data_IF_994469498865
#
_entry.id   IF_994469498865
#
_cell.length_a   1.000
_cell.length_b   1.000
_cell.length_c   1.000
_cell.angle_alpha   90.00
_cell.angle_beta   90.00
_cell.angle_gamma   90.00
#
_symmetry.space_group_name_H-M   'P 1'
#
loop_
_entity.id
_entity.type
_entity.pdbx_description
1 polymer ?
#
# COMPACT_ATOMS: atom_id res chain seq x y z
N UNK A 1 68.38 -8.71 25.38
CA UNK A 1 68.26 -9.50 26.77
C UNK A 1 66.93 -9.47 27.27
N UNK A 2 66.13 -10.99 27.69
CA UNK A 2 66.35 -12.27 27.49
C UNK A 2 65.85 -13.40 27.32
N UNK A 3 66.47 -14.74 27.14
CA UNK A 3 66.61 -16.08 26.62
C UNK A 3 65.11 -16.91 26.18
N UNK A 4 64.88 -17.79 25.72
CA UNK A 4 63.72 -19.15 25.03
C UNK A 4 63.22 -19.73 26.09
N UNK A 5 62.84 -20.73 26.27
CA UNK A 5 62.74 -22.21 24.77
C UNK A 5 61.43 -22.91 24.65
N UNK A 6 61.76 -23.58 23.22
CA UNK A 6 60.94 -24.54 22.75
C UNK A 6 60.38 -25.46 23.81
N UNK A 7 59.11 -26.04 23.53
CA UNK A 7 59.11 -28.09 23.91
C UNK A 7 58.26 -27.94 22.44
N UNK A 8 58.36 -29.22 21.87
CA UNK A 8 58.09 -30.57 20.73
C UNK A 8 57.49 -31.42 21.23
N UNK A 9 56.87 -32.49 20.31
CA UNK A 9 56.75 -33.89 20.39
C UNK A 9 55.43 -34.24 20.99
N UNK A 10 54.95 -35.37 20.33
CA UNK A 10 54.51 -36.17 18.48
C UNK A 10 53.52 -36.95 18.97
N UNK A 11 52.85 -37.42 18.08
CA UNK A 11 52.18 -38.83 17.99
C UNK A 11 50.56 -39.05 19.37
N UNK A 12 49.85 -40.22 19.23
CA UNK A 12 49.52 -41.00 18.21
C UNK A 12 47.77 -41.40 17.41
N UNK A 13 48.01 -41.44 15.92
CA UNK A 13 46.18 -42.11 15.60
C UNK A 13 46.13 -43.83 16.12
N UNK A 14 44.72 -44.09 16.01
CA UNK A 14 43.95 -44.88 15.29
C UNK A 14 42.69 -45.13 15.96
N UNK A 15 41.80 -45.47 15.37
CA UNK A 15 40.73 -46.29 15.61
C UNK A 15 39.76 -45.92 14.85
N UNK A 16 39.15 -46.37 13.91
CA UNK A 16 37.69 -46.35 12.46
C UNK A 16 36.87 -47.89 12.85
N UNK A 17 35.84 -47.89 13.13
CA UNK A 17 35.25 -49.03 13.17
C UNK A 17 33.43 -48.33 12.09
N UNK A 18 32.79 -49.04 11.53
CA UNK A 18 31.72 -48.52 10.82
C UNK A 18 30.40 -49.55 11.65
N UNK A 19 29.58 -48.56 11.29
CA UNK A 19 28.07 -48.69 10.91
C UNK A 19 27.58 -50.10 11.01
N UNK A 20 26.46 -50.40 11.41
CA UNK A 20 24.85 -50.23 10.66
C UNK A 20 24.07 -50.64 11.85
N UNK A 21 23.05 -49.73 12.33
CA UNK A 21 21.65 -50.11 12.83
C UNK A 21 21.12 -50.93 13.91
N UNK A 22 20.24 -51.58 14.89
CA UNK A 22 18.75 -50.33 15.01
C UNK A 22 18.11 -51.06 16.37
N UNK A 23 17.50 -49.79 16.69
CA UNK A 23 16.16 -49.78 17.56
C UNK A 23 17.02 -50.60 18.76
N UNK A 24 15.97 -49.52 19.93
CA UNK A 24 14.68 -49.26 20.94
C UNK A 24 14.41 -48.27 21.66
N UNK A 25 13.11 -48.12 21.84
CA UNK A 25 12.35 -47.16 22.43
C UNK A 25 12.99 -46.97 23.61
N UNK A 26 12.98 -44.90 24.62
CA UNK A 26 12.32 -44.72 25.58
C UNK A 26 13.35 -43.85 26.00
N UNK A 27 12.41 -42.41 26.28
CA UNK A 27 12.72 -41.13 27.22
C UNK A 27 14.36 -40.53 27.70
N UNK A 28 14.19 -39.48 27.78
CA UNK A 28 13.18 -38.32 27.88
C UNK A 28 13.90 -36.81 27.78
N UNK A 29 13.14 -36.14 27.09
CA UNK A 29 13.00 -34.46 27.23
C UNK A 29 14.11 -33.71 26.73
N UNK A 30 13.26 -33.11 26.00
CA UNK A 30 14.27 -31.70 25.52
C UNK A 30 15.44 -31.78 24.20
N UNK A 31 14.68 -32.09 23.39
CA UNK A 31 15.14 -31.73 21.63
C UNK A 31 14.86 -30.48 21.54
N UNK A 32 15.40 -29.38 21.03
CA UNK A 32 15.58 -28.54 19.66
C UNK A 32 16.72 -28.42 19.46
N UNK A 33 17.36 -28.80 18.49
CA UNK A 33 18.53 -28.21 17.44
C UNK A 33 18.07 -27.70 16.74
N UNK A 34 19.13 -26.32 16.83
CA UNK A 34 19.84 -25.74 15.46
C UNK A 34 19.62 -26.79 14.33
N UNK A 35 19.77 -25.51 12.73
CA UNK A 35 21.12 -24.27 12.62
C UNK A 35 20.47 -23.56 11.41
N UNK A 36 21.51 -22.01 11.25
CA UNK A 36 21.79 -21.59 10.39
C UNK A 36 21.51 -21.91 8.69
N UNK A 37 21.10 -21.00 8.39
CA UNK A 37 21.33 -20.44 6.71
C UNK A 37 20.81 -18.82 6.71
N UNK A 38 21.83 -18.92 5.97
CA UNK A 38 21.72 -17.10 5.29
C UNK A 38 20.51 -16.50 4.77
N UNK A 39 20.60 -15.23 5.01
CA UNK A 39 20.12 -14.24 3.91
C UNK A 39 19.07 -14.28 2.73
N UNK A 40 17.71 -13.34 3.38
CA UNK A 40 17.85 -12.36 1.98
C UNK A 40 16.17 -11.72 2.12
N UNK A 41 16.36 -10.31 2.77
CA UNK A 41 15.34 -9.46 2.49
C UNK A 41 14.21 -9.75 1.07
N UNK A 42 13.20 -9.58 1.00
CA UNK A 42 11.88 -9.70 -0.08
C UNK A 42 11.38 -10.84 0.03
N UNK A 43 9.97 -10.31 0.25
CA UNK A 43 8.83 -11.49 0.90
C UNK A 43 8.35 -11.62 2.46
N UNK A 44 8.34 -10.14 2.50
CA UNK A 44 8.44 -10.18 4.48
C UNK A 44 6.35 -9.61 4.57
N UNK A 45 5.77 -9.18 3.71
CA UNK A 45 4.72 -8.48 3.72
C UNK A 45 3.12 -8.63 3.26
N UNK A 46 3.66 -9.97 2.97
CA UNK A 46 1.87 -10.77 2.67
C UNK A 46 1.41 -12.05 3.55
N UNK A 47 1.60 -12.10 5.07
CA UNK A 47 1.18 -13.26 5.40
C UNK A 47 1.62 -12.53 7.31
N UNK A 48 0.56 -11.69 7.25
CA UNK A 48 -0.21 -11.22 8.65
C UNK A 48 -1.55 -11.05 9.36
N UNK A 49 -1.99 -11.17 7.81
CA UNK A 49 -3.87 -11.28 8.29
C UNK A 49 -4.81 -12.81 8.43
N UNK A 50 -3.87 -13.54 8.99
CA UNK A 50 -4.45 -14.82 8.70
C UNK A 50 -3.93 -15.77 10.28
N UNK A 51 -3.96 -15.30 11.76
CA UNK A 51 -4.44 -15.46 12.88
C UNK A 51 -4.86 -15.10 14.01
N UNK A 52 -6.06 -15.58 14.29
CA UNK A 52 -6.02 -15.63 15.92
C UNK A 52 -7.20 -14.07 16.28
N UNK A 53 -8.52 -14.61 16.57
CA UNK A 53 -9.01 -14.83 17.76
C UNK A 53 -10.51 -15.18 17.79
N UNK A 54 -10.34 -16.50 17.82
CA UNK A 54 -12.01 -17.36 18.46
C UNK A 54 -12.24 -16.73 19.60
N UNK A 55 -13.52 -16.95 20.41
CA UNK A 55 -13.96 -17.27 21.27
C UNK A 55 -14.78 -16.42 21.63
N UNK A 56 -16.21 -15.86 22.05
CA UNK A 56 -17.39 -15.88 22.59
C UNK A 56 -18.57 -15.62 22.20
N UNK A 57 -19.49 -16.84 22.62
CA UNK A 57 -21.05 -17.27 22.04
C UNK A 57 -21.57 -16.00 22.55
N UNK A 58 -22.63 -15.40 21.66
CA UNK A 58 -23.70 -15.40 21.45
C UNK A 58 -24.58 -14.67 20.19
N UNK A 59 -26.00 -15.71 19.77
CA UNK A 59 -26.59 -15.73 19.09
C UNK A 59 -27.32 -14.21 19.10
N UNK A 60 -27.29 -13.26 17.56
CA UNK A 60 -29.04 -12.92 18.09
C UNK A 60 -29.62 -12.99 16.09
N UNK A 61 -30.31 -13.78 15.86
CA UNK A 61 -31.48 -13.43 15.36
C UNK A 61 -31.54 -12.30 14.01
N UNK A 62 -31.10 -12.72 12.84
CA UNK A 62 -31.60 -12.07 11.86
C UNK A 62 -32.90 -11.05 12.03
N UNK A 63 -32.63 -9.68 11.44
CA UNK A 63 -33.51 -8.79 11.12
C UNK A 63 -33.16 -8.00 10.05
N UNK A 64 -33.81 -8.57 8.69
CA UNK A 64 -33.43 -7.49 7.38
C UNK A 64 -34.01 -5.79 8.07
N UNK A 65 -33.04 -4.86 8.38
CA UNK A 65 -33.13 -3.80 7.89
C UNK A 65 -32.33 -3.32 6.50
N UNK A 66 -33.54 -3.01 5.66
CA UNK A 66 -33.54 -2.15 4.48
C UNK A 66 -32.63 -2.14 4.72
N UNK A 67 -31.61 -2.77 3.30
CA UNK A 67 -30.70 -2.10 2.53
C UNK A 67 -30.67 -1.10 1.56
N UNK A 68 -30.52 0.18 2.19
CA UNK A 68 -30.60 1.51 1.42
C UNK A 68 -29.86 1.08 -0.14
N UNK A 69 -29.91 0.86 -0.79
CA UNK A 69 -29.37 0.87 -2.14
C UNK A 69 -28.78 2.35 -2.48
N UNK A 70 -28.20 2.66 -2.59
CA UNK A 70 -27.19 3.87 -3.06
C UNK A 70 -26.60 3.10 -3.76
N UNK A 71 -27.26 2.99 -4.96
CA UNK A 71 -26.55 2.41 -6.25
C UNK A 71 -25.67 3.56 -6.47
N UNK A 72 -24.29 3.40 -6.62
CA UNK A 72 -23.25 3.72 -7.15
C UNK A 72 -23.74 4.03 -8.28
N UNK A 73 -24.57 5.11 -9.34
CA UNK A 73 -24.61 5.53 -10.08
C UNK A 73 -23.27 6.03 -10.30
N UNK A 74 -22.77 5.54 -11.57
CA UNK A 74 -21.43 5.77 -12.53
C UNK A 74 -21.81 7.59 -12.95
N UNK A 75 -21.38 8.32 -11.46
CA UNK A 75 -21.86 9.72 -12.03
C UNK A 75 -20.34 9.84 -13.15
N UNK A 76 -20.04 10.20 -14.00
CA UNK A 76 -18.94 10.89 -14.82
C UNK A 76 -18.26 11.99 -13.72
N UNK A 77 -17.78 11.88 -12.53
CA UNK A 77 -17.27 12.89 -12.01
C UNK A 77 -16.40 14.23 -12.91
N UNK A 78 -16.84 14.88 -13.19
CA UNK A 78 -16.81 16.27 -13.99
C UNK A 78 -14.90 16.26 -12.89
N UNK A 79 -13.99 17.16 -13.59
CA UNK A 79 -13.04 17.51 -13.01
C UNK A 79 -13.06 18.64 -11.94
N UNK A 80 -14.21 20.07 -11.90
CA UNK A 80 -14.71 20.67 -11.49
C UNK A 80 -15.40 19.86 -9.91
N UNK A 81 -16.41 18.71 -10.49
CA UNK A 81 -16.83 18.14 -9.28
C UNK A 81 -15.66 17.32 -7.90
N UNK A 82 -14.38 16.87 -8.84
CA UNK A 82 -13.71 16.20 -7.95
C UNK A 82 -12.43 17.50 -7.24
N UNK A 83 -12.58 18.80 -7.55
CA UNK A 83 -12.07 19.83 -6.87
C UNK A 83 -12.90 20.12 -5.49
N UNK A 84 -14.12 20.40 -6.04
CA UNK A 84 -15.17 20.69 -5.17
C UNK A 84 -15.23 19.75 -3.86
N UNK A 85 -15.11 18.46 -4.15
CA UNK A 85 -15.11 17.41 -3.09
C UNK A 85 -14.16 17.07 -2.04
N UNK A 86 -12.79 17.47 -3.05
CA UNK A 86 -11.53 17.54 -2.22
C UNK A 86 -11.35 18.74 -1.56
N UNK A 87 -11.91 19.72 -2.09
CA UNK A 87 -11.43 20.88 -0.97
C UNK A 87 -12.37 21.20 0.10
N UNK A 88 -13.84 21.10 -0.01
CA UNK A 88 -14.76 20.17 1.19
C UNK A 88 -13.90 19.81 1.82
N UNK A 89 -12.69 18.90 1.96
CA UNK A 89 -12.51 18.03 3.45
C UNK A 89 -11.37 18.67 4.01
N UNK A 90 -11.53 19.14 5.20
CA UNK A 90 -10.82 19.88 6.57
C UNK A 90 -9.66 18.69 7.12
N UNK A 91 -9.79 17.99 7.31
CA UNK A 91 -9.07 16.44 7.52
C UNK A 91 -8.72 15.55 7.14
N UNK A 92 -7.41 15.68 7.19
CA UNK A 92 -6.51 14.66 6.11
C UNK A 92 -6.67 13.32 5.87
N UNK A 93 -7.53 12.87 6.89
CA UNK A 93 -8.03 11.48 6.68
C UNK A 93 -9.23 11.25 5.73
N UNK A 94 -10.08 12.30 6.01
CA UNK A 94 -11.32 13.05 5.10
C UNK A 94 -11.08 12.66 3.52
N UNK A 95 -10.09 13.68 3.43
CA UNK A 95 -9.24 14.30 1.95
C UNK A 95 -8.65 12.89 1.75
N UNK A 96 -7.99 12.50 2.32
CA UNK A 96 -7.96 11.00 1.54
C UNK A 96 -8.50 9.94 1.13
N UNK A 97 -9.67 9.63 2.22
CA UNK A 97 -10.49 8.63 1.86
C UNK A 97 -11.10 9.03 0.43
N UNK A 98 -11.57 10.35 0.22
CA UNK A 98 -12.53 10.72 -0.44
C UNK A 98 -11.34 10.51 -2.05
N UNK A 99 -9.96 11.55 -1.67
CA UNK A 99 -9.36 11.08 -3.21
C UNK A 99 -8.94 9.47 -3.27
N UNK A 100 -8.89 8.80 -2.37
CA UNK A 100 -8.76 7.27 -2.56
C UNK A 100 -10.03 6.70 -3.36
N UNK A 101 -11.07 6.92 -2.80
CA UNK A 101 -12.39 6.57 -3.73
C UNK A 101 -12.86 7.55 -4.94
N UNK A 102 -12.36 8.46 -5.23
CA UNK A 102 -12.01 9.42 -6.62
C UNK A 102 -10.83 8.57 -7.78
N UNK A 103 -10.00 8.03 -6.87
CA UNK A 103 -9.19 7.24 -7.96
C UNK A 103 -9.13 6.22 -7.85
N UNK A 104 -10.09 5.13 -7.24
CA UNK A 104 -10.97 4.10 -7.24
C UNK A 104 -12.04 3.93 -8.98
N UNK A 105 -12.48 5.36 -8.33
CA UNK A 105 -13.34 5.48 -9.59
C UNK A 105 -13.25 5.31 -10.86
N UNK A 106 -11.85 6.20 -10.72
CA UNK A 106 -11.35 5.95 -12.19
C UNK A 106 -10.70 5.12 -12.73
N UNK A 107 -10.08 4.57 -11.85
CA UNK A 107 -9.40 3.04 -12.24
C UNK A 107 -10.30 1.89 -13.00
N UNK A 108 -11.78 1.94 -11.88
CA UNK A 108 -12.70 0.87 -12.81
C UNK A 108 -13.60 1.58 -14.01
N UNK A 109 -13.35 3.06 -14.24
CA UNK A 109 -13.70 3.19 -15.08
C UNK A 109 -12.37 3.04 -16.78
N UNK A 110 -11.73 2.73 -16.05
CA UNK A 110 -10.54 2.42 -17.35
C UNK A 110 -10.41 0.82 -17.70
N UNK A 111 -11.14 0.43 -16.50
CA UNK A 111 -10.55 -1.48 -16.69
C UNK A 111 -11.50 -1.80 -17.73
N UNK A 112 -12.11 -1.47 -18.09
CA UNK A 112 -13.08 -1.90 -18.96
C UNK A 112 -12.39 -1.70 -20.36
N UNK A 113 -11.76 -0.77 -20.73
CA UNK A 113 -11.01 -0.30 -21.65
C UNK A 113 -10.05 -1.27 -21.98
N UNK A 114 -9.36 -2.48 -21.25
CA UNK A 114 -8.44 -3.23 -21.51
C UNK A 114 -9.14 -4.71 -21.61
N UNK A 115 -10.17 -5.07 -21.47
CA UNK A 115 -10.87 -5.97 -22.13
C UNK A 115 -11.85 -6.07 -23.48
N UNK A 116 -11.70 -7.41 -24.04
CA UNK A 116 -12.21 -6.74 -25.45
C UNK A 116 -13.98 -6.63 -25.82
N UNK A 117 -14.21 -5.76 -25.99
CA UNK A 117 -15.87 -5.38 -26.04
C UNK A 117 -16.35 -5.72 -27.45
N UNK A 118 -15.95 -6.87 -28.26
CA UNK A 118 -16.42 -7.36 -29.48
C UNK A 118 -17.46 -8.28 -29.39
N UNK A 119 -17.58 -8.64 -28.29
CA UNK A 119 -18.28 -10.25 -27.78
C UNK A 119 -18.96 -9.90 -26.57
N UNK A 120 -20.39 -9.70 -26.48
CA UNK A 120 -21.62 -9.60 -25.71
C UNK A 120 -21.77 -10.68 -24.56
N UNK A 121 -21.61 -11.80 -25.13
CA UNK A 121 -21.46 -13.37 -24.05
C UNK A 121 -20.31 -12.77 -22.66
N UNK A 122 -18.97 -12.69 -23.55
CA UNK A 122 -17.70 -12.11 -22.53
C UNK A 122 -17.77 -11.25 -21.65
N UNK A 123 -18.21 -10.35 -22.51
CA UNK A 123 -18.74 -9.14 -21.38
C UNK A 123 -19.72 -9.41 -20.15
N UNK A 124 -20.77 -10.14 -20.06
CA UNK A 124 -22.05 -10.47 -19.35
C UNK A 124 -21.48 -11.55 -18.80
N UNK A 125 -20.73 -12.29 -18.69
CA UNK A 125 -20.34 -13.95 -18.22
C UNK A 125 -18.69 -13.38 -17.51
N UNK A 126 -17.93 -12.78 -17.92
CA UNK A 126 -16.62 -12.67 -17.63
C UNK A 126 -16.18 -11.33 -17.25
N UNK A 127 -16.62 -10.35 -17.75
CA UNK A 127 -16.10 -8.95 -17.37
C UNK A 127 -16.96 -8.39 -16.34
N UNK A 128 -18.10 -8.58 -16.80
CA UNK A 128 -18.88 -8.03 -15.33
C UNK A 128 -18.88 -8.53 -13.78
N UNK A 129 -18.88 -9.66 -14.07
CA UNK A 129 -18.28 -10.50 -12.41
C UNK A 129 -16.71 -10.13 -11.88
N UNK A 130 -15.84 -9.43 -13.02
CA UNK A 130 -14.33 -9.21 -12.49
C UNK A 130 -14.94 -7.93 -11.90
N UNK A 131 -15.91 -7.05 -12.66
CA UNK A 131 -15.84 -5.57 -12.07
C UNK A 131 -16.71 -5.31 -11.38
N UNK A 132 -17.46 -6.22 -10.54
CA UNK A 132 -18.40 -6.36 -9.72
C UNK A 132 -17.91 -5.71 -8.34
N UNK A 133 -18.79 -5.33 -7.30
CA UNK A 133 -18.74 -4.75 -6.02
C UNK A 133 -18.38 -6.42 -5.54
N UNK A 134 -16.98 -5.57 -5.31
CA UNK A 134 -16.48 -7.04 -4.15
C UNK A 134 -15.62 -8.07 -5.12
N UNK A 135 -15.68 -7.80 -6.50
CA UNK A 135 -14.88 -8.83 -7.13
C UNK A 135 -13.42 -8.31 -7.36
N UNK A 136 -12.68 -9.55 -7.98
CA UNK A 136 -11.14 -9.82 -7.90
C UNK A 136 -10.34 -8.31 -8.21
N UNK A 137 -11.10 -6.71 -9.28
CA UNK A 137 -10.88 -5.77 -9.43
C UNK A 137 -10.85 -4.90 -8.80
N UNK A 138 -11.61 -4.80 -7.48
CA UNK A 138 -12.37 -4.25 -6.82
C UNK A 138 -11.50 -3.37 -5.57
N UNK A 139 -10.53 -3.79 -5.44
CA UNK A 139 -8.72 -3.19 -4.82
C UNK A 139 -8.36 -2.54 -5.69
N UNK A 140 -7.98 -1.24 -5.33
CA UNK A 140 -7.25 -0.60 -6.25
C UNK A 140 -5.52 -0.81 -6.13
N UNK A 141 -4.84 -1.81 -5.47
CA UNK A 141 -3.68 -2.18 -5.70
C UNK A 141 -3.72 -3.26 -6.65
N UNK A 142 -4.77 -4.37 -6.57
CA UNK A 142 -4.84 -5.50 -7.52
C UNK A 142 -5.22 -4.94 -8.93
N UNK A 143 -6.08 -3.56 -8.85
CA UNK A 143 -6.42 -3.28 -10.26
C UNK A 143 -5.20 -2.60 -11.24
N UNK A 144 -4.36 -1.93 -10.02
CA UNK A 144 -3.45 -0.62 -10.58
C UNK A 144 -2.32 -2.07 -10.91
N UNK A 145 -1.62 -3.27 -10.31
CA UNK A 145 -0.92 -3.86 -10.83
C UNK A 145 -0.72 -4.75 -11.85
N UNK A 146 -2.48 -5.23 -12.40
CA UNK A 146 -2.88 -5.70 -13.21
C UNK A 146 -2.85 -4.47 -14.77
N UNK A 147 -3.07 -3.14 -14.38
CA UNK A 147 -3.11 -2.52 -15.51
C UNK A 147 -1.48 -2.12 -15.92
N UNK A 148 -0.52 -2.45 -14.56
CA UNK A 148 0.89 -2.00 -15.34
C UNK A 148 1.86 -3.49 -16.03
N UNK A 149 1.05 -4.30 -15.22
CA UNK A 149 1.12 -5.54 -15.96
C UNK A 149 1.00 -5.86 -17.32
N UNK A 150 -0.23 -5.31 -17.75
CA UNK A 150 -0.26 -5.08 -19.45
C UNK A 150 0.39 -3.49 -20.00
N UNK A 151 1.04 -3.04 -19.53
CA UNK A 151 1.54 -1.98 -20.13
C UNK A 151 1.19 -1.32 -20.94
N UNK A 152 -0.41 -0.66 -20.00
CA UNK A 152 -0.81 0.22 -20.24
C UNK A 152 -1.20 1.80 -19.27
N UNK A 153 -0.21 1.88 -18.60
CA UNK A 153 0.31 2.78 -17.77
C UNK A 153 1.89 2.78 -17.23
N UNK A 154 2.07 4.09 -17.28
CA UNK A 154 4.06 4.55 -17.14
C UNK A 154 4.19 4.07 -15.41
N UNK A 155 5.28 4.35 -15.58
CA UNK A 155 5.64 3.80 -14.45
C UNK A 155 5.51 4.93 -13.15
N UNK A 156 5.87 6.41 -13.57
CA UNK A 156 5.68 7.22 -12.73
C UNK A 156 3.94 7.24 -12.14
N UNK A 157 2.90 7.17 -13.35
CA UNK A 157 1.58 7.18 -12.90
C UNK A 157 1.30 6.25 -11.48
N UNK A 158 1.77 4.46 -12.14
CA UNK A 158 1.95 3.42 -11.05
C UNK A 158 2.03 3.94 -9.54
N UNK A 159 3.34 4.34 -9.54
CA UNK A 159 4.25 5.01 -8.84
C UNK A 159 3.11 5.73 -7.78
N UNK A 160 2.61 6.95 -8.31
CA UNK A 160 2.11 7.97 -7.91
C UNK A 160 0.32 7.45 -6.86
N UNK A 161 -0.19 6.44 -8.02
CA UNK A 161 -1.00 6.08 -7.39
C UNK A 161 -0.92 5.16 -6.16
N UNK A 162 0.12 4.48 -5.79
CA UNK A 162 0.95 3.16 -5.67
C UNK A 162 1.10 4.65 -4.00
N UNK A 163 1.63 5.66 -3.91
CA UNK A 163 1.83 6.13 -3.05
C UNK A 163 0.54 6.78 -2.38
N UNK A 164 -0.53 7.34 -3.12
CA UNK A 164 -1.51 7.49 -2.30
C UNK A 164 -2.27 6.36 -1.33
N UNK A 165 -2.36 5.40 -2.37
CA UNK A 165 -3.02 3.78 -1.54
C UNK A 165 -2.50 3.67 -0.08
N UNK A 166 -1.20 3.74 -0.64
CA UNK A 166 -0.16 3.47 0.83
C UNK A 166 -0.14 4.30 2.21
N UNK A 167 -0.50 5.88 1.27
CA UNK A 167 -0.62 6.69 2.43
C UNK A 167 -2.00 6.71 3.08
N UNK A 168 -3.00 6.71 2.64
CA UNK A 168 -4.73 6.42 2.61
C UNK A 168 -4.65 5.15 3.89
N UNK A 169 -3.62 4.25 3.54
CA UNK A 169 -4.03 2.73 4.53
C UNK A 169 -3.02 3.43 6.08
N UNK A 170 -1.81 3.78 5.70
CA UNK A 170 -1.22 4.64 6.63
C UNK A 170 -2.39 5.29 7.56
N UNK A 171 -2.45 6.19 7.07
CA UNK A 171 -3.43 7.02 7.75
C UNK A 171 -5.26 6.37 8.65
N UNK A 172 -5.25 5.41 8.11
CA UNK A 172 -6.19 4.27 8.73
C UNK A 172 -5.77 3.54 9.84
N UNK A 173 -4.62 3.18 9.45
CA UNK A 173 -4.21 2.26 10.48
C UNK A 173 -3.34 2.78 12.08
N UNK A 174 -3.36 4.48 12.11
CA UNK A 174 -2.93 5.38 13.15
C UNK A 174 -4.17 5.52 13.81
N UNK A 175 -3.64 5.69 15.48
CA UNK A 175 -4.38 6.53 16.54
C UNK A 175 -5.01 7.46 16.31
N UNK A 176 -3.29 8.53 15.74
CA UNK A 176 -3.65 10.02 16.01
C UNK A 176 -3.26 10.11 14.33
N UNK A 177 -4.61 11.30 14.17
CA UNK A 177 -4.52 11.62 12.38
C UNK A 177 -3.75 12.20 12.46
N UNK A 178 -2.31 12.78 11.57
CA UNK A 178 -1.61 13.33 11.32
C UNK A 178 -2.29 14.39 10.08
N UNK A 179 -1.92 15.99 10.35
CA UNK A 179 -2.44 16.92 10.31
C UNK A 179 -1.95 17.53 8.56
N UNK A 180 -2.03 18.15 7.95
CA UNK A 180 -1.40 18.64 6.61
C UNK A 180 -0.25 19.45 6.84
N UNK A 181 -0.07 19.99 8.21
CA UNK A 181 1.42 20.70 8.19
C UNK A 181 2.37 20.02 8.20
N UNK A 182 2.03 18.62 8.96
CA UNK A 182 2.64 17.48 9.61
C UNK A 182 4.20 16.82 8.81
N UNK A 183 4.96 16.48 9.43
CA UNK A 183 6.01 16.02 8.75
C UNK A 183 5.70 14.96 7.63
N UNK A 184 5.22 13.97 8.05
CA UNK A 184 4.71 13.13 7.68
C UNK A 184 3.85 13.71 6.08
N UNK A 185 3.23 14.19 6.30
CA UNK A 185 2.40 14.53 5.41
C UNK A 185 3.29 15.45 3.79
N UNK A 186 4.40 16.27 4.74
CA UNK A 186 5.45 16.85 3.79
C UNK A 186 6.46 15.77 2.91
N UNK A 187 6.88 14.47 3.75
CA UNK A 187 6.99 13.61 3.19
C UNK A 187 6.60 12.75 1.97
N UNK A 188 5.28 12.87 2.34
CA UNK A 188 4.52 12.10 1.53
C UNK A 188 4.67 12.62 0.11
N UNK A 189 4.29 13.94 0.16
CA UNK A 189 4.20 15.11 -0.78
C UNK A 189 5.19 14.98 -1.93
N UNK A 190 6.60 14.84 -0.99
CA UNK A 190 7.50 15.28 -1.37
C UNK A 190 8.09 13.91 -2.52
N UNK A 191 7.07 12.82 -2.18
CA UNK A 191 7.38 11.83 -3.23
C UNK A 191 6.73 11.77 -4.56
N UNK A 192 5.80 12.34 -4.10
CA UNK A 192 4.88 12.52 -5.32
C UNK A 192 5.08 12.77 -7.10
N UNK A 193 5.10 12.26 -8.07
CA UNK A 193 6.01 12.41 -9.13
C UNK A 193 5.00 13.76 -9.92
N UNK A 194 3.39 13.67 -9.64
CA UNK A 194 3.18 14.78 -10.47
C UNK A 194 2.77 16.34 -9.25
N UNK A 195 3.48 15.96 -8.14
CA UNK A 195 3.56 17.45 -7.57
C UNK A 195 5.29 17.63 -7.72
N UNK A 196 6.33 17.17 -7.57
CA UNK A 196 7.58 17.29 -8.08
C UNK A 196 7.82 17.85 -9.28
N UNK A 197 7.22 17.03 -10.57
CA UNK A 197 7.35 17.87 -11.78
C UNK A 197 6.52 19.04 -12.09
N UNK A 198 6.04 19.91 -11.23
CA UNK A 198 5.52 20.95 -11.41
C UNK A 198 6.31 22.02 -10.32
N UNK A 199 8.00 22.14 -11.11
CA UNK A 199 9.07 23.08 -10.08
C UNK A 199 8.09 24.35 -9.75
N UNK A 200 7.64 25.11 -9.92
CA UNK A 200 7.27 26.57 -9.78
C UNK A 200 6.01 25.95 -8.80
N UNK A 201 5.38 25.25 -8.22
CA UNK A 201 4.27 25.16 -7.75
C UNK A 201 5.16 24.41 -6.06
N UNK A 202 5.77 23.32 -6.45
CA UNK A 202 6.65 22.45 -5.52
C UNK A 202 8.18 23.74 -4.66
N UNK A 203 8.85 24.62 -5.39
CA UNK A 203 9.56 25.78 -5.03
C UNK A 203 8.74 26.15 -4.24
N UNK A 204 7.49 26.65 -4.83
CA UNK A 204 6.44 27.74 -3.79
C UNK A 204 6.28 26.81 -2.45
N UNK A 205 6.22 25.78 -2.08
CA UNK A 205 5.72 24.57 -1.45
C UNK A 205 6.77 24.55 -0.10
N UNK A 206 8.21 24.28 -0.79
CA UNK A 206 9.21 24.27 -0.11
C UNK A 206 10.02 25.68 0.51
N UNK A 207 9.93 26.49 -0.29
CA UNK A 207 9.73 27.78 0.00
C UNK A 207 9.06 28.16 1.53
N UNK A 208 7.70 27.82 1.71
CA UNK A 208 6.53 28.06 2.56
C UNK A 208 7.19 27.43 3.59
N UNK A 209 7.56 25.66 3.46
CA UNK A 209 7.92 25.12 4.54
C UNK A 209 9.06 25.00 5.17
N UNK A 210 10.07 25.61 4.50
CA UNK A 210 11.00 26.55 5.37
C UNK A 210 11.48 27.36 5.43
N UNK A 211 10.40 28.60 5.55
CA UNK A 211 10.05 29.73 6.20
C UNK A 211 9.82 30.04 7.01
N UNK A 212 10.24 31.10 7.72
CA UNK A 212 10.14 31.27 8.92
C UNK A 212 8.54 31.36 10.32
N UNK A 213 8.55 31.30 10.98
CA UNK A 213 6.87 31.10 11.41
C UNK A 213 6.14 32.59 11.41
N UNK A 214 7.20 33.50 11.21
CA UNK A 214 6.55 35.11 11.76
C UNK A 214 6.07 35.14 10.05
N UNK A 215 6.28 34.90 8.88
CA UNK A 215 6.38 34.92 7.36
C UNK A 215 5.07 34.12 6.88
N UNK A 216 4.59 33.13 7.45
CA UNK A 216 3.24 32.73 6.80
C UNK A 216 2.58 31.94 8.28
N UNK A 217 1.29 31.52 7.79
CA UNK A 217 0.39 31.00 8.61
C UNK A 217 0.32 29.75 8.23
N UNK A 218 0.06 28.67 9.19
CA UNK A 218 -0.20 27.74 8.87
C UNK A 218 -1.49 26.97 8.17
N UNK A 219 -1.92 27.66 7.95
CA UNK A 219 -3.40 27.96 7.76
C UNK A 219 -3.69 27.90 5.90
N UNK A 220 -2.14 28.82 6.18
CA UNK A 220 -2.10 29.33 4.47
C UNK A 220 -1.39 27.83 3.62
N UNK A 221 -0.10 27.51 4.35
CA UNK A 221 0.74 26.29 3.98
C UNK A 221 -0.44 25.26 4.05
N UNK A 222 -1.26 24.94 5.06
CA UNK A 222 -2.39 23.71 4.40
C UNK A 222 -3.14 24.14 3.67
N UNK A 223 -3.73 25.37 2.83
CA UNK A 223 -4.26 25.60 2.21
C UNK A 223 -3.26 25.30 0.90
N UNK A 224 -2.28 25.49 0.51
CA UNK A 224 -1.15 25.53 -0.18
C UNK A 224 -0.96 24.17 -0.66
N UNK A 225 -0.96 23.24 0.32
CA UNK A 225 -0.65 21.86 0.63
C UNK A 225 -2.14 20.81 -0.15
N UNK A 226 -3.48 21.51 0.49
CA UNK A 226 -4.46 20.77 -0.21
C UNK A 226 -4.55 20.89 -1.75
N UNK A 227 -4.57 22.12 -2.46
CA UNK A 227 -4.31 22.34 -3.58
C UNK A 227 -3.56 22.06 -4.45
N UNK A 228 -1.92 21.66 -4.12
CA UNK A 228 -1.04 21.19 -4.58
C UNK A 228 -1.70 19.22 -4.88
N UNK A 229 -2.17 18.56 -3.52
CA UNK A 229 -2.39 17.22 -3.80
C UNK A 229 -3.98 17.57 -4.49
N UNK A 230 -5.13 18.24 -4.61
CA UNK A 230 -5.97 18.24 -5.16
C UNK A 230 -5.56 18.28 -6.61
N UNK A 231 -4.49 18.94 -7.53
CA UNK A 231 -4.23 19.04 -8.52
C UNK A 231 -3.46 17.73 -8.87
N UNK A 232 -2.71 17.05 -8.35
CA UNK A 232 -1.92 15.36 -7.91
C UNK A 232 -3.17 15.21 -8.63
N UNK A 233 -4.51 14.63 -8.19
CA UNK A 233 -5.26 13.66 -7.76
C UNK A 233 -5.75 14.04 -9.30
N UNK A 234 -6.66 14.65 -9.81
CA UNK A 234 -6.76 15.40 -11.19
C UNK A 234 -6.03 15.32 -12.27
N UNK A 235 -4.49 15.83 -12.13
CA UNK A 235 -3.65 15.44 -13.38
C UNK A 235 -3.57 13.45 -13.32
N UNK A 236 -3.09 12.87 -12.06
CA UNK A 236 -3.81 11.35 -12.32
C UNK A 236 -5.28 11.03 -12.87
N UNK A 237 -5.84 11.62 -12.79
CA UNK A 237 -7.52 10.95 -13.59
C UNK A 237 -7.41 11.19 -14.89
N UNK A 238 -6.58 12.69 -14.99
CA UNK A 238 -6.47 12.65 -16.59
C UNK A 238 -5.71 11.88 -17.45
N UNK A 239 -5.26 11.22 -17.02
CA UNK A 239 -4.19 9.90 -17.27
C UNK A 239 -4.74 9.02 -17.56
N UNK A 240 -5.83 8.80 -16.73
CA UNK A 240 -6.54 7.41 -16.39
C UNK A 240 -7.81 6.85 -17.36
N UNK A 241 -7.99 8.35 -18.18
CA UNK A 241 -9.25 8.23 -19.30
C UNK A 241 -8.63 7.48 -20.51
N UNK A 242 -9.48 6.68 -21.07
CA UNK A 242 -9.50 5.85 -21.96
C UNK A 242 -9.03 6.83 -23.80
#
# INVERSE_FOLDING_TARGET
>A
MVTYPRHSSRCKYVGDARSHQSLTHVSSWWFSLLPLVCNSNYLGYILWLFRMKDGGKSTPTCSLKDDEYIGTQMTTLTEDDVLEQLDAQNNLLSFMTTAHNILLQGIKRFLPSLFVDNDEEIVEYAVKPLLAQSGPLDDIDVALRLIYALGKMDKWLYADITHFSQFYQYLHEQDAIPGFADDITWDFISNVNCITRNAPLYGALESMKFADFAAWSEVRFTGMVKTAMALAVTTILKELTP
#
